data_IF_908630326278
#
_entry.id   IF_908630326278
#
_cell.length_a   1.000
_cell.length_b   1.000
_cell.length_c   1.000
_cell.angle_alpha   90.00
_cell.angle_beta   90.00
_cell.angle_gamma   90.00
#
_symmetry.space_group_name_H-M   'P 1'
#
loop_
_entity.id
_entity.type
_entity.pdbx_description
1 polymer ?
#
# COMPACT_ATOMS: atom_id res chain seq x y z
N UNK A 1 8.81 4.54 -48.21
CA UNK A 1 8.52 4.69 -46.79
C UNK A 1 7.86 3.27 -46.21
N UNK A 2 7.93 1.92 -45.96
CA UNK A 2 8.00 0.91 -45.72
C UNK A 2 7.39 0.95 -44.56
N UNK A 3 5.78 1.22 -44.16
CA UNK A 3 5.23 1.12 -43.20
C UNK A 3 5.27 0.16 -42.57
N UNK A 4 6.05 -0.44 -41.35
CA UNK A 4 6.38 -1.80 -40.33
C UNK A 4 4.30 -1.77 -40.34
N UNK A 5 3.77 -2.86 -40.71
CA UNK A 5 2.79 -3.49 -39.72
C UNK A 5 3.64 -3.89 -38.40
N UNK A 6 3.49 -3.52 -36.90
CA UNK A 6 3.14 -4.56 -36.24
C UNK A 6 2.49 -5.53 -36.16
N UNK A 7 2.60 -6.66 -36.59
CA UNK A 7 1.83 -7.75 -36.25
C UNK A 7 1.10 -7.71 -35.25
N UNK A 8 -0.06 -7.54 -35.13
CA UNK A 8 -1.09 -8.03 -33.66
C UNK A 8 -0.87 -8.99 -32.84
N UNK A 9 -0.20 -9.53 -32.06
CA UNK A 9 0.27 -10.73 -31.55
C UNK A 9 -1.10 -11.11 -30.85
N UNK A 10 -1.72 -12.22 -31.02
CA UNK A 10 -2.72 -12.66 -31.02
C UNK A 10 -2.69 -13.74 -29.18
N UNK A 11 -3.81 -12.91 -27.99
CA UNK A 11 -3.80 -13.69 -26.77
C UNK A 11 -3.56 -14.88 -27.20
N UNK A 12 -3.84 -15.60 -27.97
CA UNK A 12 -3.53 -17.72 -28.05
C UNK A 12 -1.90 -17.42 -28.52
N UNK A 13 -1.74 -17.04 -29.15
CA UNK A 13 -0.18 -17.15 -28.97
C UNK A 13 0.90 -16.70 -28.29
N UNK A 14 0.08 -15.59 -27.35
CA UNK A 14 0.86 -15.23 -26.02
C UNK A 14 0.90 -15.91 -25.53
N UNK A 15 0.08 -16.90 -25.03
CA UNK A 15 -0.49 -17.93 -23.70
C UNK A 15 0.54 -19.37 -24.07
N UNK A 16 0.32 -19.95 -25.71
CA UNK A 16 1.26 -20.83 -25.94
C UNK A 16 2.64 -20.44 -25.58
N UNK A 17 3.16 -19.36 -25.84
CA UNK A 17 4.51 -18.63 -25.45
C UNK A 17 4.94 -19.05 -24.26
N UNK A 18 3.82 -18.76 -23.75
CA UNK A 18 4.25 -18.41 -22.12
C UNK A 18 4.54 -19.77 -21.36
N UNK A 19 3.78 -20.92 -21.67
CA UNK A 19 3.59 -22.08 -21.44
C UNK A 19 4.89 -22.77 -21.34
N UNK A 20 6.03 -22.48 -22.48
CA UNK A 20 6.72 -22.53 -22.83
C UNK A 20 7.74 -22.41 -21.99
N UNK A 21 7.58 -21.14 -21.08
CA UNK A 21 8.86 -20.78 -20.22
C UNK A 21 8.93 -21.55 -18.77
N UNK A 22 9.61 -21.59 -18.40
CA UNK A 22 9.86 -21.99 -16.62
C UNK A 22 9.19 -20.62 -15.71
N UNK A 23 8.45 -21.65 -14.76
CA UNK A 23 7.46 -20.26 -13.95
C UNK A 23 8.56 -19.77 -13.16
N UNK A 24 9.60 -19.90 -12.68
CA UNK A 24 10.59 -18.46 -12.08
C UNK A 24 10.81 -18.28 -12.96
N UNK A 25 10.99 -17.91 -14.17
CA UNK A 25 11.48 -16.74 -15.50
C UNK A 25 10.30 -15.93 -15.01
N UNK A 26 8.80 -16.61 -15.12
CA UNK A 26 7.95 -15.70 -15.36
C UNK A 26 7.80 -14.55 -14.11
N UNK A 27 7.98 -15.47 -13.15
CA UNK A 27 7.75 -14.72 -11.69
C UNK A 27 8.88 -13.61 -11.19
N UNK A 28 10.07 -14.04 -11.81
CA UNK A 28 11.41 -12.77 -11.74
C UNK A 28 10.95 -11.44 -12.91
N UNK A 29 10.58 -12.08 -14.24
CA UNK A 29 10.17 -10.96 -14.78
C UNK A 29 9.15 -9.87 -14.60
N UNK A 30 8.18 -10.50 -13.82
CA UNK A 30 6.55 -9.90 -13.42
C UNK A 30 7.02 -8.50 -12.17
N UNK A 31 8.40 -9.76 -11.18
CA UNK A 31 9.21 -8.61 -9.97
C UNK A 31 9.73 -7.73 -10.51
N UNK A 32 10.79 -7.90 -11.50
CA UNK A 32 11.73 -6.89 -12.43
C UNK A 32 11.23 -5.75 -12.31
N UNK A 33 10.03 -6.06 -13.34
CA UNK A 33 9.07 -5.28 -14.16
C UNK A 33 8.07 -3.38 -13.01
N UNK A 34 7.92 -4.12 -11.82
CA UNK A 34 7.15 -3.32 -10.22
C UNK A 34 8.52 -2.42 -10.20
N UNK A 35 7.72 -1.06 -10.01
CA UNK A 35 7.91 0.14 -9.19
C UNK A 35 7.00 0.30 -8.20
N UNK A 36 7.59 1.23 -6.80
CA UNK A 36 6.62 1.53 -5.82
C UNK A 36 6.20 -0.39 -5.43
N UNK A 37 7.02 -1.32 -5.29
CA UNK A 37 6.69 -2.49 -5.10
C UNK A 37 5.10 -3.31 -5.49
N UNK A 38 4.60 -2.37 -6.55
CA UNK A 38 3.23 -2.56 -7.13
C UNK A 38 2.63 -1.72 -7.90
N UNK A 39 3.52 -1.50 -8.81
CA UNK A 39 3.28 -0.41 -10.55
C UNK A 39 4.20 -1.16 -11.35
N UNK A 40 4.03 -1.22 -12.68
CA UNK A 40 2.25 -1.30 -13.08
C UNK A 40 2.11 -3.01 -12.19
N UNK A 41 0.55 -2.48 -12.34
CA UNK A 41 -0.46 -3.92 -11.52
C UNK A 41 -0.76 -4.64 -12.79
N UNK A 42 0.42 -5.68 -13.11
CA UNK A 42 0.32 -6.56 -14.51
C UNK A 42 -0.76 -7.92 -14.24
N UNK A 43 -0.66 -8.17 -12.96
CA UNK A 43 -1.65 -9.47 -12.83
C UNK A 43 -2.52 -9.13 -11.33
N UNK A 44 -3.80 -9.19 -11.68
CA UNK A 44 -4.55 -8.32 -10.77
C UNK A 44 -6.00 -9.41 -10.92
N UNK A 45 -7.17 -9.09 -9.99
CA UNK A 45 -8.13 -9.64 -10.22
C UNK A 45 -8.83 -8.82 -11.21
N UNK A 46 -9.48 -9.74 -11.62
CA UNK A 46 -10.02 -8.74 -13.23
C UNK A 46 -11.68 -9.71 -13.43
N UNK A 47 -12.90 -8.97 -13.68
CA UNK A 47 -14.15 -9.26 -13.75
C UNK A 47 -14.04 -10.44 -15.01
N UNK A 48 -14.33 -11.62 -14.82
CA UNK A 48 -14.52 -13.16 -15.41
C UNK A 48 -15.85 -13.36 -15.46
N UNK A 49 -16.84 -12.81 -15.54
CA UNK A 49 -18.11 -13.25 -15.96
C UNK A 49 -18.35 -13.74 -17.52
N UNK A 50 -17.77 -12.98 -18.23
CA UNK A 50 -17.69 -13.51 -19.71
C UNK A 50 -17.24 -14.65 -19.90
N UNK A 51 -16.13 -14.67 -19.67
CA UNK A 51 -15.03 -16.67 -20.24
C UNK A 51 -15.26 -17.81 -18.86
N UNK A 52 -15.93 -17.42 -17.97
CA UNK A 52 -15.89 -18.88 -16.75
C UNK A 52 -17.26 -18.78 -16.56
N UNK A 53 -17.57 -20.02 -16.61
CA UNK A 53 -18.59 -21.15 -15.94
C UNK A 53 -19.16 -20.62 -14.36
N UNK A 54 -18.17 -19.94 -13.81
CA UNK A 54 -18.29 -20.20 -12.07
C UNK A 54 -17.18 -18.99 -12.19
N UNK A 55 -17.67 -17.75 -12.02
CA UNK A 55 -16.81 -16.85 -12.03
C UNK A 55 -16.88 -16.22 -10.34
N UNK A 56 -15.55 -15.68 -10.34
CA UNK A 56 -14.88 -15.15 -9.04
C UNK A 56 -16.01 -13.61 -8.53
N UNK A 57 -15.57 -12.95 -9.77
CA UNK A 57 -16.02 -11.51 -10.14
C UNK A 57 -17.02 -11.28 -11.25
N UNK A 58 -18.14 -11.46 -10.39
CA UNK A 58 -19.06 -10.96 -11.63
C UNK A 58 -19.31 -9.62 -12.19
N UNK A 59 -18.62 -8.70 -11.95
CA UNK A 59 -18.68 -7.16 -12.20
C UNK A 59 -18.07 -6.36 -11.45
N UNK A 60 -17.63 -5.29 -12.00
CA UNK A 60 -16.78 -4.15 -11.34
C UNK A 60 -16.95 -3.94 -9.91
N UNK A 61 -16.09 -4.35 -9.38
CA UNK A 61 -15.93 -3.96 -7.71
C UNK A 61 -17.35 -2.84 -7.29
N UNK A 62 -16.88 -1.72 -8.22
CA UNK A 62 -17.54 -0.34 -7.64
C UNK A 62 -19.07 -0.80 -8.29
N UNK A 63 -19.63 -1.63 -9.12
CA UNK A 63 -21.12 -1.66 -9.28
C UNK A 63 -21.70 -2.67 -8.55
N UNK A 64 -20.67 -4.28 -7.58
CA UNK A 64 -21.16 -4.86 -6.83
C UNK A 64 -21.32 -3.99 -5.62
N UNK A 65 -20.60 -3.33 -5.22
CA UNK A 65 -20.87 -2.29 -3.86
C UNK A 65 -22.28 -1.52 -4.18
N UNK A 66 -22.55 -1.04 -5.00
CA UNK A 66 -23.70 0.06 -5.34
C UNK A 66 -24.63 -0.89 -5.15
N UNK A 67 -24.64 -2.30 -5.79
CA UNK A 67 -26.39 -3.11 -5.97
C UNK A 67 -26.37 -3.22 -4.58
N UNK A 68 -25.07 -3.20 -3.55
CA UNK A 68 -25.62 -3.71 -2.23
C UNK A 68 -25.21 -5.65 -2.28
N UNK A 69 -24.80 -5.70 -3.27
CA UNK A 69 -24.85 -7.52 -3.55
C UNK A 69 -23.61 -7.99 -2.63
N UNK A 70 -22.49 -7.33 -3.17
CA UNK A 70 -21.30 -7.89 -2.43
C UNK A 70 -20.84 -8.13 -1.37
N UNK A 71 -21.40 -8.00 -0.26
CA UNK A 71 -21.40 -7.66 1.15
C UNK A 71 -23.00 -8.02 1.91
N UNK A 72 -22.59 -9.62 2.25
CA UNK A 72 -24.25 -9.99 3.49
C UNK A 72 -23.66 -10.30 4.64
N UNK A 73 -22.30 -10.14 5.87
CA UNK A 73 -22.26 -10.64 6.78
C UNK A 73 -21.37 -9.10 7.95
N UNK A 74 -21.36 -8.57 8.75
CA UNK A 74 -20.59 -7.58 8.99
C UNK A 74 -19.39 -7.67 8.58
N UNK A 75 -18.68 -6.27 8.54
CA UNK A 75 -17.48 -6.38 8.12
C UNK A 75 -16.48 -5.44 8.91
N UNK A 76 -15.31 -5.83 9.67
CA UNK A 76 -14.40 -5.06 10.01
C UNK A 76 -13.26 -4.82 9.11
N UNK A 77 -13.02 -3.31 9.07
CA UNK A 77 -11.79 -3.29 8.08
C UNK A 77 -10.68 -2.55 8.98
N UNK A 78 -9.43 -2.62 8.51
CA UNK A 78 -8.48 -1.21 9.01
C UNK A 78 -7.71 -0.80 8.29
N UNK A 79 -6.80 0.12 8.36
CA UNK A 79 -5.38 0.59 7.84
C UNK A 79 -4.66 1.21 9.06
N UNK A 80 -3.22 1.03 8.62
CA UNK A 80 -2.14 1.77 9.19
C UNK A 80 -1.90 3.39 8.97
N UNK A 81 -1.98 3.93 10.42
CA UNK A 81 -1.40 5.49 9.63
C UNK A 81 -0.42 4.97 8.50
N UNK A 82 1.07 4.57 8.94
CA UNK A 82 2.12 4.51 8.32
C UNK A 82 2.10 3.71 6.72
N UNK A 83 0.99 3.67 5.98
CA UNK A 83 0.87 2.99 5.02
C UNK A 83 2.08 3.05 3.81
N UNK A 84 1.92 4.31 4.05
CA UNK A 84 2.71 5.26 2.54
C UNK A 84 4.37 4.62 3.27
N UNK A 85 4.90 4.20 3.86
CA UNK A 85 6.04 4.09 4.59
C UNK A 85 7.01 3.46 3.30
N UNK A 86 6.60 2.00 3.14
CA UNK A 86 7.42 1.49 1.73
C UNK A 86 7.58 1.98 0.62
N UNK A 87 6.62 3.01 -0.08
CA UNK A 87 6.69 3.57 -1.28
C UNK A 87 7.53 5.01 -0.70
N UNK A 88 7.37 5.63 0.24
CA UNK A 88 8.39 6.43 0.72
C UNK A 88 10.10 6.30 0.45
N UNK A 89 9.91 4.72 0.86
CA UNK A 89 11.45 4.20 0.96
C UNK A 89 11.89 4.27 -0.88
N UNK A 90 11.33 3.30 -1.24
CA UNK A 90 11.36 3.66 -2.88
C UNK A 90 11.55 4.69 -3.57
N UNK A 91 11.04 5.93 -2.97
CA UNK A 91 10.77 7.43 -3.63
C UNK A 91 12.54 7.72 -3.12
N UNK A 92 12.77 7.37 -1.97
CA UNK A 92 13.91 8.31 -1.36
C UNK A 92 15.31 7.23 -1.91
N UNK A 93 15.13 6.02 -2.25
CA UNK A 93 16.30 5.51 -3.47
C UNK A 93 16.27 6.41 -4.68
N UNK A 94 15.13 6.43 -5.64
CA UNK A 94 15.11 6.86 -6.50
C UNK A 94 15.26 8.39 -6.70
N UNK A 95 15.11 9.16 -5.58
CA UNK A 95 16.06 10.73 -5.57
C UNK A 95 17.23 10.33 -4.95
N UNK A 96 17.98 8.76 -4.67
CA UNK A 96 19.37 9.26 -4.48
C UNK A 96 19.86 9.18 -2.69
N UNK A 97 19.16 8.82 -2.25
CA UNK A 97 19.23 8.76 -0.32
C UNK A 97 17.93 9.88 -0.01
N UNK A 98 17.75 9.62 1.41
CA UNK A 98 17.09 10.69 2.67
C UNK A 98 17.72 12.17 2.38
N UNK A 99 18.98 12.47 2.28
CA UNK A 99 19.55 13.54 1.98
C UNK A 99 19.09 14.55 0.82
N UNK A 100 18.59 13.83 -0.24
CA UNK A 100 18.06 14.51 -1.02
C UNK A 100 17.05 14.62 -0.77
N UNK A 101 15.72 14.57 -0.11
CA UNK A 101 14.65 15.76 0.13
C UNK A 101 14.59 16.76 0.95
N UNK A 102 15.99 17.30 0.90
CA UNK A 102 16.06 18.80 0.58
C UNK A 102 16.10 19.25 -0.33
N UNK A 103 16.22 18.74 -1.81
CA UNK A 103 16.49 19.46 -2.67
C UNK A 103 14.76 19.41 -3.27
N UNK A 104 13.45 20.11 -3.07
CA UNK A 104 12.75 20.49 -3.15
C UNK A 104 12.20 20.20 -5.14
N UNK A 105 13.15 21.03 -5.43
CA UNK A 105 12.59 20.41 -6.95
C UNK A 105 13.07 19.35 -7.80
N UNK A 106 13.95 18.49 -7.19
CA UNK A 106 14.40 16.89 -7.64
C UNK A 106 13.42 16.20 -7.03
N UNK A 107 12.78 16.69 -6.07
CA UNK A 107 11.35 15.94 -5.34
C UNK A 107 10.16 16.27 -6.37
N UNK A 108 9.73 17.62 -6.36
CA UNK A 108 9.05 17.66 -7.43
C UNK A 108 9.05 16.65 -8.62
N UNK A 109 9.90 17.15 -9.23
CA UNK A 109 10.06 16.72 -10.55
C UNK A 109 10.38 14.37 -10.49
N UNK A 110 10.67 14.46 -9.68
CA UNK A 110 10.78 12.68 -9.46
C UNK A 110 9.58 12.30 -9.11
N UNK A 111 8.63 13.22 -8.29
CA UNK A 111 7.77 12.54 -7.85
C UNK A 111 6.65 12.58 -9.29
N UNK A 112 6.86 13.69 -10.08
CA UNK A 112 5.85 13.94 -11.16
C UNK A 112 6.38 12.78 -12.02
N UNK A 113 7.44 12.65 -12.60
CA UNK A 113 7.48 11.41 -12.89
C UNK A 113 7.04 9.94 -12.48
N UNK A 114 7.22 9.64 -11.36
CA UNK A 114 6.50 8.76 -10.53
C UNK A 114 5.38 8.50 -10.60
N UNK A 115 4.54 9.61 -10.50
CA UNK A 115 2.82 9.74 -10.31
C UNK A 115 2.40 9.61 -11.91
N UNK A 116 3.08 10.13 -12.76
CA UNK A 116 2.46 9.60 -13.69
C UNK A 116 2.53 8.25 -14.43
N UNK A 117 3.74 7.41 -13.87
CA UNK A 117 3.60 6.28 -14.12
C UNK A 117 2.83 4.90 -13.31
N UNK A 118 1.84 5.89 -11.83
CA UNK A 118 1.06 5.35 -11.32
C UNK A 118 -0.27 5.37 -11.95
N UNK A 119 -0.86 7.03 -12.14
CA UNK A 119 -2.13 6.98 -13.36
C UNK A 119 -2.39 6.58 -14.18
N UNK A 120 -1.09 6.25 -14.80
CA UNK A 120 -1.45 6.20 -16.41
C UNK A 120 -2.05 7.30 -17.07
N UNK A 121 -2.08 8.15 -16.95
CA UNK A 121 -2.67 9.24 -17.82
C UNK A 121 -2.06 9.67 -18.87
N UNK A 122 -2.57 9.54 -20.17
CA UNK A 122 -2.40 9.44 -21.19
C UNK A 122 -1.92 10.89 -21.98
N UNK A 123 -3.22 11.50 -21.15
CA UNK A 123 -2.85 13.23 -21.63
C UNK A 123 -2.37 14.11 -21.24
N UNK A 124 -1.47 14.19 -21.57
CA UNK A 124 0.17 15.47 -20.67
C UNK A 124 -0.68 16.70 -20.23
N UNK A 125 -2.13 17.11 -20.73
CA UNK A 125 -2.52 18.37 -19.95
C UNK A 125 -3.40 18.17 -18.93
N UNK A 126 -4.21 17.24 -18.56
CA UNK A 126 -4.46 16.33 -17.61
C UNK A 126 -3.93 16.13 -16.51
N UNK A 127 -3.01 14.94 -16.78
CA UNK A 127 -2.02 15.10 -16.39
C UNK A 127 -1.11 15.90 -15.22
N UNK A 128 -0.84 17.19 -16.16
CA UNK A 128 -0.62 18.85 -15.55
C UNK A 128 -1.04 19.10 -14.06
N UNK A 129 -2.69 19.32 -14.83
CA UNK A 129 -3.67 20.07 -14.17
C UNK A 129 -3.86 18.39 -12.75
N UNK A 130 -3.71 17.24 -13.20
CA UNK A 130 -3.96 16.77 -12.04
C UNK A 130 -2.26 16.88 -11.00
N UNK A 131 -1.58 16.93 -11.41
CA UNK A 131 -0.33 16.95 -10.62
C UNK A 131 -0.13 18.09 -9.56
N UNK A 132 -0.73 19.27 -10.35
CA UNK A 132 -0.20 20.67 -9.78
C UNK A 132 -1.23 20.45 -8.51
N UNK A 133 -2.89 19.89 -8.63
CA UNK A 133 -3.51 19.82 -8.04
C UNK A 133 -2.88 18.99 -6.37
N UNK A 134 -2.30 17.72 -6.86
CA UNK A 134 -1.96 17.18 -5.52
C UNK A 134 -1.04 17.36 -5.09
N UNK A 135 0.13 18.15 -5.97
CA UNK A 135 1.13 18.93 -5.24
C UNK A 135 0.55 20.12 -4.17
N UNK A 136 -0.23 20.61 -4.97
CA UNK A 136 -1.02 22.30 -3.64
C UNK A 136 -1.45 21.69 -2.77
N UNK A 137 -1.85 20.47 -2.73
CA UNK A 137 -3.14 19.85 -1.78
C UNK A 137 -2.54 19.14 -0.34
N UNK A 138 -0.69 18.85 -0.97
CA UNK A 138 -0.02 18.00 0.33
C UNK A 138 1.06 18.96 0.69
N UNK A 139 1.38 19.72 -0.29
CA UNK A 139 2.78 20.18 -0.16
C UNK A 139 1.84 22.05 0.15
N UNK A 140 1.51 22.54 -0.26
CA UNK A 140 0.94 23.98 -0.70
C UNK A 140 2.61 24.40 -1.23
N UNK A 141 2.11 25.93 -0.53
CA UNK A 141 3.33 26.40 -1.24
C UNK A 141 4.79 26.36 -0.31
N UNK A 142 5.51 26.13 -1.03
CA UNK A 142 7.24 25.84 -0.65
C UNK A 142 7.84 27.07 0.12
N UNK A 143 7.39 27.05 1.78
CA UNK A 143 8.36 27.90 2.31
C UNK A 143 8.93 27.56 2.80
N UNK A 144 10.11 28.59 2.71
CA UNK A 144 11.82 28.46 2.78
C UNK A 144 11.61 28.61 4.23
N UNK A 145 12.20 27.15 5.11
CA UNK A 145 12.82 27.50 6.81
C UNK A 145 12.91 26.24 7.07
N UNK A 146 14.60 25.86 7.89
CA UNK A 146 15.45 24.72 7.93
C UNK A 146 14.26 23.66 8.61
N UNK A 147 13.34 23.32 8.80
CA UNK A 147 12.25 22.30 9.33
C UNK A 147 11.83 21.59 8.16
N UNK A 148 12.24 22.22 6.69
CA UNK A 148 11.36 21.64 5.57
C UNK A 148 11.45 20.11 5.67
N UNK A 149 12.71 19.36 5.53
CA UNK A 149 12.56 17.84 5.45
C UNK A 149 12.25 17.12 6.19
N UNK A 150 11.66 17.47 7.36
CA UNK A 150 10.86 16.72 8.45
C UNK A 150 9.57 16.90 8.17
N UNK A 151 8.97 18.06 7.47
CA UNK A 151 7.69 18.27 7.44
C UNK A 151 7.62 17.36 5.80
N UNK A 152 8.32 17.62 4.60
CA UNK A 152 8.49 17.32 3.61
C UNK A 152 8.37 15.56 3.67
N UNK A 153 9.07 14.61 4.61
CA UNK A 153 8.88 13.39 4.77
C UNK A 153 7.36 13.01 5.35
N UNK A 154 7.05 14.03 6.28
CA UNK A 154 5.60 13.64 6.70
C UNK A 154 4.31 13.59 5.54
N UNK A 155 4.40 14.69 4.70
CA UNK A 155 3.66 14.84 3.48
C UNK A 155 3.91 13.89 2.69
N UNK A 156 5.24 13.34 2.06
CA UNK A 156 5.40 12.54 1.42
C UNK A 156 4.76 11.43 1.49
N UNK A 157 4.88 10.30 2.94
CA UNK A 157 4.23 9.58 3.66
C UNK A 157 2.83 9.58 3.76
N UNK A 158 2.03 10.87 4.39
CA UNK A 158 0.48 10.99 3.85
C UNK A 158 0.39 10.87 2.52
N UNK A 159 0.69 11.06 1.58
CA UNK A 159 0.49 11.01 0.09
C UNK A 159 0.45 9.90 -0.28
N UNK A 160 1.72 9.36 0.04
CA UNK A 160 1.77 7.78 -0.39
C UNK A 160 1.13 6.56 0.40
N UNK A 161 0.65 7.20 1.74
CA UNK A 161 -0.33 6.14 2.36
C UNK A 161 -1.85 6.23 1.59
N UNK A 162 -1.71 7.32 0.91
CA UNK A 162 -3.47 8.05 0.59
C UNK A 162 -3.64 6.72 -1.25
N UNK A 163 -2.35 7.59 -1.69
CA UNK A 163 -2.45 6.59 -3.16
C UNK A 163 -2.29 4.90 -2.89
N UNK A 164 -1.64 4.52 -1.63
CA UNK A 164 -1.65 2.93 -1.89
C UNK A 164 -2.79 2.59 -0.99
N UNK A 165 -3.22 2.99 0.18
CA UNK A 165 -4.62 2.35 1.15
C UNK A 165 -5.40 3.12 1.05
N UNK A 166 -5.32 4.49 1.90
CA UNK A 166 -6.04 5.00 2.81
C UNK A 166 -7.22 5.73 1.58
N UNK A 167 -6.96 6.03 0.59
CA UNK A 167 -8.06 6.85 -0.42
C UNK A 167 -9.26 5.74 -0.95
N UNK A 168 -8.62 4.61 -1.19
CA UNK A 168 -9.23 3.43 -1.87
C UNK A 168 -9.95 2.65 -0.15
N UNK A 169 -9.67 2.85 1.01
CA UNK A 169 -9.84 2.19 2.63
C UNK A 169 -11.19 2.94 2.76
N UNK A 170 -11.04 4.36 2.81
CA UNK A 170 -12.36 5.69 2.43
C UNK A 170 -13.06 5.65 1.76
N UNK A 171 -13.10 5.22 0.74
CA UNK A 171 -14.10 5.13 -0.32
C UNK A 171 -14.96 3.81 -0.48
N UNK A 172 -13.96 2.65 0.16
CA UNK A 172 -14.84 1.21 0.77
C UNK A 172 -15.89 1.67 1.30
N UNK A 173 -15.29 1.94 3.03
CA UNK A 173 -16.04 2.45 4.15
C UNK A 173 -16.83 3.08 3.57
N UNK A 174 -16.83 3.75 2.92
CA UNK A 174 -17.95 5.17 2.74
C UNK A 174 -19.27 4.15 2.04
N UNK A 175 -19.10 3.39 0.77
CA UNK A 175 -19.69 2.87 0.27
C UNK A 175 -20.58 1.62 1.29
N UNK A 176 -19.55 0.82 1.98
CA UNK A 176 -20.08 -0.49 2.68
C UNK A 176 -21.31 0.42 3.96
N UNK A 177 -21.09 1.46 4.34
CA UNK A 177 -21.70 1.81 5.31
C UNK A 177 -23.16 2.78 5.01
N UNK A 178 -23.37 3.46 3.01
CA UNK A 178 -24.26 3.49 2.46
C UNK A 178 -25.10 2.20 1.48
N UNK A 179 -24.49 1.25 1.23
CA UNK A 179 -25.33 0.17 0.85
C UNK A 179 -25.48 -1.39 1.26
N UNK A 180 -24.33 -1.18 2.01
CA UNK A 180 -24.42 -2.37 2.94
C UNK A 180 -25.64 -2.48 3.86
N UNK A 181 -26.31 -4.03 3.73
CA UNK A 181 -27.33 -4.27 5.18
C UNK A 181 -26.96 -4.31 6.60
N UNK A 182 -25.54 -5.52 6.79
CA UNK A 182 -25.14 -5.52 7.55
C UNK A 182 -23.91 -4.36 8.13
N UNK A 183 -23.82 -4.16 9.00
CA UNK A 183 -23.22 -3.08 9.67
C UNK A 183 -21.46 -3.21 9.66
N UNK A 184 -20.97 -2.07 9.34
CA UNK A 184 -19.31 -2.04 8.68
C UNK A 184 -18.89 -1.14 9.73
N UNK A 185 -17.56 -1.68 10.20
CA UNK A 185 -16.61 -0.87 11.15
C UNK A 185 -15.55 -0.75 10.13
N UNK A 186 -14.89 0.14 11.02
CA UNK A 186 -13.65 0.59 10.13
C UNK A 186 -12.41 1.27 11.63
N UNK A 187 -11.39 1.04 11.54
CA UNK A 187 -10.16 1.43 12.11
C UNK A 187 -8.76 2.21 11.73
N UNK A 188 -8.47 2.88 12.61
CA UNK A 188 -6.95 3.34 12.08
C UNK A 188 -6.21 3.11 13.10
N UNK A 189 -5.42 2.42 12.93
CA UNK A 189 -4.24 2.05 13.69
C UNK A 189 -2.93 2.69 13.72
N UNK A 190 -2.70 2.78 15.10
CA UNK A 190 -1.92 4.90 15.56
C UNK A 190 -0.98 4.56 16.10
N UNK A 191 -1.14 3.77 16.97
CA UNK A 191 -0.07 3.10 17.96
C UNK A 191 0.97 2.81 17.95
N UNK A 192 2.30 3.40 18.21
CA UNK A 192 3.66 3.54 18.51
C UNK A 192 4.71 3.30 19.98
N UNK A 193 5.01 2.00 19.66
CA UNK A 193 5.75 1.79 20.82
C UNK A 193 7.10 2.38 20.81
N UNK A 194 8.12 2.49 21.70
CA UNK A 194 9.29 3.03 22.11
C UNK A 194 10.47 2.58 21.39
N UNK A 195 10.51 1.52 20.81
CA UNK A 195 11.59 0.55 20.11
C UNK A 195 11.16 1.29 18.34
N UNK A 196 10.31 1.47 18.20
CA UNK A 196 9.60 1.39 17.26
C UNK A 196 10.15 2.95 16.95
N UNK A 197 10.03 3.86 17.36
CA UNK A 197 10.12 5.26 17.96
C UNK A 197 12.01 5.54 17.48
N UNK A 198 12.35 4.96 18.23
CA UNK A 198 14.13 4.33 18.65
C UNK A 198 14.32 4.04 16.77
N UNK A 199 14.00 3.04 16.43
CA UNK A 199 15.17 2.45 15.41
C UNK A 199 14.26 3.03 14.04
N UNK A 200 13.18 3.69 14.24
CA UNK A 200 12.58 4.62 12.53
C UNK A 200 13.42 6.12 12.69
N UNK A 201 13.55 6.60 14.24
CA UNK A 201 14.66 7.84 14.39
C UNK A 201 15.98 7.76 13.61
N UNK A 202 16.47 6.80 14.35
CA UNK A 202 17.85 6.05 14.06
C UNK A 202 18.42 6.62 12.58
N UNK A 203 17.39 5.19 12.02
CA UNK A 203 17.60 5.32 10.61
C UNK A 203 17.19 6.26 9.79
N UNK A 204 16.01 7.36 9.81
CA UNK A 204 15.20 8.43 9.02
C UNK A 204 16.86 9.19 9.41
N UNK A 205 17.47 9.31 10.54
CA UNK A 205 18.74 10.36 10.72
C UNK A 205 19.80 10.14 10.46
N UNK A 206 20.07 8.48 10.52
CA UNK A 206 21.18 8.28 9.53
C UNK A 206 21.64 8.55 7.96
N UNK A 207 20.18 8.37 7.20
CA UNK A 207 19.90 8.38 6.06
C UNK A 207 20.40 7.14 5.07
N UNK A 208 20.65 6.05 6.14
CA UNK A 208 20.86 5.08 5.61
C UNK A 208 19.75 4.17 4.98
N UNK A 209 18.45 4.45 4.91
CA UNK A 209 17.81 3.60 4.31
C UNK A 209 17.26 3.24 2.92
N UNK A 210 18.20 2.22 2.31
CA UNK A 210 17.70 1.63 1.41
C UNK A 210 16.67 0.43 0.91
N UNK A 211 16.14 0.49 -0.24
CA UNK A 211 15.09 -0.85 -0.05
C UNK A 211 15.74 -2.03 0.76
N UNK A 212 16.81 -2.22 0.18
CA UNK A 212 17.53 -3.34 0.64
C UNK A 212 17.15 -3.79 2.12
N UNK A 213 16.95 -2.57 2.76
CA UNK A 213 17.17 -2.18 4.15
C UNK A 213 16.10 -2.71 5.17
N UNK A 214 15.06 -2.74 3.99
CA UNK A 214 13.92 -3.31 4.42
C UNK A 214 13.32 -4.89 4.43
N UNK A 215 14.30 -5.87 3.93
CA UNK A 215 14.74 -6.87 4.31
C UNK A 215 15.74 -7.48 4.92
N UNK A 216 16.50 -6.02 5.37
CA UNK A 216 17.27 -6.48 6.63
C UNK A 216 17.02 -6.02 7.86
N UNK A 217 15.81 -6.11 7.83
CA UNK A 217 14.72 -5.87 9.36
C UNK A 217 15.29 -7.35 9.82
N UNK A 218 15.89 -7.78 11.07
CA UNK A 218 16.30 -8.94 11.34
C UNK A 218 15.30 -9.64 11.78
N UNK A 219 15.68 -10.82 11.42
CA UNK A 219 14.39 -11.65 11.22
C UNK A 219 13.65 -12.06 12.74
N UNK A 220 12.60 -11.63 12.31
CA UNK A 220 11.12 -12.06 13.03
C UNK A 220 11.23 -12.51 14.33
N UNK A 221 11.82 -11.42 15.43
CA UNK A 221 11.66 -12.06 16.91
C UNK A 221 11.76 -10.60 17.64
N UNK A 222 12.44 -9.71 17.19
CA UNK A 222 12.39 -8.06 18.21
C UNK A 222 12.32 -6.88 17.00
N UNK A 223 11.28 -6.97 15.96
CA UNK A 223 10.38 -6.07 15.34
C UNK A 223 8.68 -6.30 15.08
N UNK A 224 8.56 -7.02 16.43
CA UNK A 224 6.87 -6.83 16.34
C UNK A 224 6.12 -6.11 16.03
N UNK A 225 7.43 -4.43 15.69
CA UNK A 225 6.31 -3.48 15.89
C UNK A 225 6.67 -2.37 14.49
N UNK A 226 7.03 -2.96 13.16
CA UNK A 226 7.49 -2.01 12.31
C UNK A 226 6.07 -1.93 11.77
N UNK A 227 5.23 -0.85 11.61
CA UNK A 227 3.96 -0.36 11.18
C UNK A 227 4.05 -0.14 9.44
N UNK A 228 4.67 -0.96 9.02
CA UNK A 228 4.48 -0.97 7.27
C UNK A 228 3.87 -1.91 7.11
N UNK A 229 3.36 -2.20 5.77
CA UNK A 229 2.81 -3.15 4.71
C UNK A 229 3.50 -4.40 4.03
N UNK A 230 4.98 -4.37 4.97
CA UNK A 230 5.70 -5.31 4.75
C UNK A 230 5.30 -6.69 5.69
N UNK A 231 4.75 -7.42 5.40
CA UNK A 231 4.14 -8.51 5.96
C UNK A 231 2.76 -9.09 6.75
N UNK A 232 1.94 -7.78 6.77
CA UNK A 232 0.80 -7.32 7.57
C UNK A 232 0.49 -7.76 9.04
N UNK A 233 1.78 -6.81 9.17
CA UNK A 233 1.91 -6.96 10.96
C UNK A 233 1.50 -6.92 12.05
N UNK A 234 -0.29 -6.54 11.39
CA UNK A 234 -1.42 -6.38 12.36
C UNK A 234 -2.18 -7.95 12.65
N UNK A 235 -2.21 -8.82 11.52
CA UNK A 235 -2.16 -10.21 12.09
C UNK A 235 -0.80 -11.02 12.31
N UNK A 236 0.04 -10.51 12.36
CA UNK A 236 1.04 -11.84 12.95
C UNK A 236 0.59 -11.04 14.33
N UNK A 237 0.29 -10.28 15.32
CA UNK A 237 0.11 -10.13 16.64
C UNK A 237 -0.98 -11.50 17.17
N UNK A 238 -2.15 -11.08 16.39
CA UNK A 238 -3.53 -12.21 16.36
C UNK A 238 -3.15 -13.64 16.09
N UNK A 239 -1.79 -14.15 15.47
CA UNK A 239 -1.43 -15.55 15.08
C UNK A 239 -0.10 -16.20 16.03
N UNK A 240 0.64 -15.11 16.66
CA UNK A 240 1.91 -15.69 17.64
C UNK A 240 0.62 -16.20 18.72
N UNK A 241 -0.23 -15.08 18.84
CA UNK A 241 -1.24 -15.41 20.93
C UNK A 241 -1.44 -16.92 20.76
N UNK A 242 -2.49 -17.14 19.46
CA UNK A 242 -2.49 -18.72 19.23
C UNK A 242 -1.90 -19.64 19.98
N UNK A 243 -0.25 -19.34 19.69
CA UNK A 243 0.71 -20.56 19.65
C UNK A 243 1.07 -20.13 21.18
N UNK A 244 1.31 -19.40 21.63
CA UNK A 244 1.94 -18.84 23.09
C UNK A 244 0.95 -18.87 24.42
N UNK A 245 -0.15 -19.45 24.24
CA UNK A 245 -1.17 -19.68 25.29
C UNK A 245 -0.60 -20.04 26.59
N UNK A 246 0.61 -19.98 27.54
CA UNK A 246 1.40 -20.07 28.59
C UNK A 246 2.15 -19.24 29.15
N UNK A 247 1.80 -18.11 28.96
CA UNK A 247 2.74 -17.39 30.19
C UNK A 247 1.96 -16.11 30.20
N UNK A 248 1.99 -16.55 31.61
CA UNK A 248 1.23 -15.16 32.53
C UNK A 248 1.91 -13.70 32.72
N UNK A 249 1.37 -12.74 31.87
CA UNK A 249 1.73 -11.23 32.28
C UNK A 249 0.53 -10.54 33.52
N UNK A 250 1.15 -10.26 34.56
CA UNK A 250 1.04 -9.38 35.55
C UNK A 250 0.93 -8.21 35.44
N UNK A 251 0.38 -7.07 34.75
CA UNK A 251 0.32 -5.65 34.87
C UNK A 251 0.78 -4.57 34.09
N UNK A 252 0.09 -3.73 33.78
CA UNK A 252 0.32 -2.91 32.92
C UNK A 252 1.05 -2.22 31.66
N UNK A 253 0.85 -1.36 30.96
CA UNK A 253 -0.46 -0.76 29.99
C UNK A 253 -1.50 -2.23 29.55
N UNK A 254 -2.51 -1.84 28.99
CA UNK A 254 -2.42 -2.81 28.05
C UNK A 254 -2.20 -3.11 27.15
N UNK A 255 -0.91 -4.16 26.71
CA UNK A 255 -0.85 -4.56 25.55
C UNK A 255 -1.53 -4.43 24.51
N UNK A 256 -1.05 -3.20 23.65
CA UNK A 256 -2.16 -2.99 22.13
C UNK A 256 -2.36 -4.38 21.37
N UNK A 257 -1.58 -5.07 21.61
CA UNK A 257 -1.88 -6.89 21.29
C UNK A 257 -3.02 -7.23 21.94
N UNK A 258 -2.98 -7.42 23.19
CA UNK A 258 -4.58 -7.85 23.59
C UNK A 258 -5.51 -6.71 23.38
N UNK A 259 -5.29 -5.50 23.01
CA UNK A 259 -6.38 -4.77 22.76
C UNK A 259 -7.34 -5.38 21.44
N UNK A 260 -5.82 -5.10 20.47
CA UNK A 260 -5.91 -5.59 18.81
C UNK A 260 -7.06 -7.39 19.31
N UNK A 261 -6.56 -8.38 19.96
CA UNK A 261 -6.99 -9.36 19.97
C UNK A 261 -8.46 -9.42 20.69
N UNK A 262 -8.77 -8.48 22.01
CA UNK A 262 -10.08 -8.13 22.02
C UNK A 262 -10.95 -7.78 21.29
N UNK A 263 -10.69 -6.81 20.06
CA UNK A 263 -11.07 -6.28 19.09
C UNK A 263 -11.73 -7.04 18.29
N UNK A 264 -10.79 -8.10 17.50
CA UNK A 264 -11.04 -9.16 16.55
C UNK A 264 -11.44 -10.28 17.25
N UNK A 265 -11.48 -10.81 18.30
CA UNK A 265 -12.36 -11.66 18.86
C UNK A 265 -13.94 -11.27 18.95
N UNK A 266 -13.82 -9.96 19.72
CA UNK A 266 -15.05 -9.75 20.16
C UNK A 266 -16.09 -10.00 18.76
N UNK A 267 -15.65 -8.52 17.76
CA UNK A 267 -16.57 -9.12 16.23
C UNK A 267 -16.09 -9.99 15.44
N UNK A 268 -15.66 -11.18 15.48
CA UNK A 268 -15.82 -12.69 15.20
C UNK A 268 -17.26 -13.26 16.28
N UNK A 269 -17.13 -12.49 17.83
CA UNK A 269 -18.62 -13.55 18.33
C UNK A 269 -19.42 -12.73 17.87
N UNK A 270 -20.03 -11.18 18.10
CA UNK A 270 -20.45 -10.62 18.32
C UNK A 270 -21.10 -9.71 17.03
N UNK A 271 -20.74 -9.71 16.16
CA UNK A 271 -21.01 -8.83 14.83
C UNK A 271 -20.69 -7.61 15.22
#
# INVERSE_FOLDING_TARGET
>A
TTTTQESEVKPEEVLECLKLKPVDDLVRIQQDQLKFHSFPKRFLPVVDAQWREFPVMMDEPEALMEMGTLVKVPIIAGVNQLEGYGMLMDFTDKIGGYSNLRHVDKVKETLRQSLKFVFEEESPTVYDVMFEAIWKLYFGEPTDNNGYHRALTKKLLALFGDLKSHAGFWTLTKKLTRNSKPPAYAYVFSHRNSEFTSYFRERMEAGNITTSSLYDIPPWRDLNYVLSHVGGNESLGVVEEITKAKRSIKGTPANMEEVMVKVWTSFANYG
#
